data_IF_189331590432
#
_entry.id   IF_189331590432
#
_cell.length_a   1.000
_cell.length_b   1.000
_cell.length_c   1.000
_cell.angle_alpha   90.00
_cell.angle_beta   90.00
_cell.angle_gamma   90.00
#
_symmetry.space_group_name_H-M   'P 1'
#
loop_
_entity.id
_entity.type
_entity.pdbx_description
1 polymer ?
#
# COMPACT_ATOMS: atom_id res chain seq x y z
N UNK A 1 31.80 1.06 -4.39
CA UNK A 1 32.46 2.83 -4.11
C UNK A 1 31.78 3.02 -3.19
N UNK A 2 31.86 2.89 -1.87
CA UNK A 2 30.77 3.75 -0.98
C UNK A 2 30.78 5.01 -1.39
N UNK A 3 29.59 5.43 -1.50
CA UNK A 3 29.23 7.11 -1.44
C UNK A 3 28.85 7.18 -0.63
N UNK A 4 29.66 8.24 -0.27
CA UNK A 4 28.85 8.82 1.61
C UNK A 4 27.27 9.43 1.47
N UNK A 5 26.65 8.72 1.79
CA UNK A 5 25.23 9.22 2.10
C UNK A 5 25.45 10.84 2.79
N UNK A 6 25.21 11.83 1.67
CA UNK A 6 24.55 12.97 2.30
C UNK A 6 23.04 13.45 2.06
N UNK A 7 23.11 13.75 3.23
CA UNK A 7 21.14 13.77 3.40
C UNK A 7 21.21 14.79 2.89
N UNK A 8 19.67 14.73 2.01
CA UNK A 8 19.23 15.50 0.95
C UNK A 8 18.49 16.77 1.54
N UNK A 9 18.81 16.49 3.40
CA UNK A 9 17.50 16.81 4.13
C UNK A 9 18.26 18.30 3.93
N UNK A 10 17.57 19.26 3.40
CA UNK A 10 17.91 20.87 3.31
C UNK A 10 16.88 21.04 4.89
N UNK A 11 16.25 22.63 5.30
CA UNK A 11 16.52 23.05 6.34
C UNK A 11 15.16 22.34 6.47
N UNK A 12 14.31 22.10 7.86
CA UNK A 12 12.93 21.38 8.16
C UNK A 12 11.82 22.26 7.45
N UNK A 13 11.08 21.49 6.16
CA UNK A 13 10.14 22.00 5.43
C UNK A 13 9.93 22.43 4.39
N UNK A 14 11.79 22.51 3.71
CA UNK A 14 11.64 22.93 2.89
C UNK A 14 10.98 21.35 1.55
N UNK A 15 10.91 21.49 0.71
CA UNK A 15 10.63 20.61 -0.82
C UNK A 15 12.40 20.51 -1.44
N UNK A 16 13.17 19.83 -1.32
CA UNK A 16 14.50 20.10 -1.70
C UNK A 16 14.34 18.70 -2.68
N UNK A 17 14.14 19.57 -4.49
CA UNK A 17 14.27 18.18 -5.62
C UNK A 17 15.70 17.72 -5.72
N UNK A 18 15.58 16.62 -5.41
CA UNK A 18 16.58 15.20 -5.87
C UNK A 18 17.90 16.02 -6.69
N UNK A 19 18.86 15.49 -6.66
CA UNK A 19 19.93 16.02 -7.42
C UNK A 19 20.96 14.95 -8.45
N UNK A 20 20.17 13.68 -8.37
CA UNK A 20 21.01 12.66 -8.43
C UNK A 20 21.21 12.83 -10.37
N UNK A 21 22.07 11.92 -10.37
CA UNK A 21 22.23 12.05 -11.83
C UNK A 21 21.26 11.09 -12.61
N UNK A 22 21.30 11.36 -14.19
CA UNK A 22 19.72 10.93 -14.94
C UNK A 22 19.98 9.36 -15.06
N UNK A 23 19.76 8.71 -15.05
CA UNK A 23 18.75 7.50 -14.66
C UNK A 23 19.48 6.68 -16.07
N UNK A 24 20.77 5.78 -15.55
CA UNK A 24 21.67 4.73 -16.38
C UNK A 24 21.23 4.30 -17.96
N UNK A 25 21.80 4.43 -18.77
CA UNK A 25 21.00 3.88 -20.04
C UNK A 25 20.26 2.51 -20.19
N UNK A 26 21.23 1.78 -19.06
CA UNK A 26 21.09 -0.23 -19.30
C UNK A 26 19.78 -0.43 -18.52
N UNK A 27 19.46 1.07 -17.46
CA UNK A 27 18.40 0.52 -16.73
C UNK A 27 16.68 1.14 -17.38
N UNK A 28 16.71 1.65 -18.33
CA UNK A 28 16.00 2.21 -19.59
C UNK A 28 14.94 1.30 -19.60
N UNK A 29 13.27 1.21 -19.48
CA UNK A 29 12.55 0.09 -19.59
C UNK A 29 12.10 -0.25 -18.29
N UNK A 30 13.31 -0.15 -17.19
CA UNK A 30 12.95 -1.20 -15.77
C UNK A 30 11.66 -0.11 -15.20
N UNK A 31 10.88 -0.49 -14.62
CA UNK A 31 9.54 0.46 -14.43
C UNK A 31 8.76 -0.73 -13.04
N UNK A 32 8.51 -0.14 -11.76
CA UNK A 32 7.62 -0.28 -11.05
C UNK A 32 6.39 -1.07 -11.65
N UNK A 33 6.07 -2.45 -11.30
CA UNK A 33 5.12 -3.00 -11.96
C UNK A 33 3.83 -3.32 -11.28
N UNK A 34 3.56 -3.72 -10.04
CA UNK A 34 2.68 -3.66 -9.36
C UNK A 34 3.26 -4.07 -7.27
N UNK A 35 2.62 -3.39 -6.56
CA UNK A 35 3.00 -3.98 -5.23
C UNK A 35 2.36 -5.28 -4.48
N UNK A 36 2.88 -5.75 -4.21
CA UNK A 36 2.34 -6.95 -3.48
C UNK A 36 1.89 -6.73 -1.95
N UNK A 37 0.72 -7.05 -1.67
CA UNK A 37 0.33 -7.16 -0.33
C UNK A 37 -0.47 -8.66 -0.33
N UNK A 38 0.11 -9.29 1.74
CA UNK A 38 -0.90 -10.53 1.70
C UNK A 38 -1.85 -10.00 2.86
N UNK A 39 -3.17 -11.07 2.30
CA UNK A 39 -4.75 -10.25 2.68
C UNK A 39 -5.15 -11.79 3.51
N UNK A 40 -5.49 -11.66 4.52
CA UNK A 40 -6.03 -12.52 5.31
C UNK A 40 -7.56 -13.20 4.75
N UNK A 41 -8.64 -12.47 4.36
CA UNK A 41 -9.92 -12.91 4.03
C UNK A 41 -10.45 -12.18 2.55
N UNK A 42 -10.61 -12.74 1.55
CA UNK A 42 -10.75 -12.28 0.36
C UNK A 42 -12.15 -11.52 0.38
N UNK A 43 -13.28 -11.91 1.02
CA UNK A 43 -14.23 -12.10 0.67
C UNK A 43 -14.30 -10.13 1.71
N UNK A 44 -13.62 -10.18 2.20
CA UNK A 44 -14.05 -8.51 3.13
C UNK A 44 -12.93 -7.81 2.43
N UNK A 45 -11.53 -8.39 1.91
CA UNK A 45 -10.72 -7.60 0.91
C UNK A 45 -11.45 -6.68 0.19
N UNK A 46 -11.77 -7.71 -0.81
CA UNK A 46 -11.57 -7.49 -2.12
C UNK A 46 -13.03 -6.23 -2.57
N UNK A 47 -14.38 -6.94 -2.06
CA UNK A 47 -14.84 -5.27 -2.23
C UNK A 47 -14.79 -4.17 -1.03
N UNK A 48 -13.70 -3.47 -0.16
CA UNK A 48 -12.57 -3.13 -0.50
C UNK A 48 -12.02 -2.38 -1.72
N UNK A 49 -11.13 -3.16 -2.19
CA UNK A 49 -10.48 -2.68 -3.33
C UNK A 49 -11.65 -2.08 -4.63
N UNK A 50 -12.77 -3.08 -4.73
CA UNK A 50 -14.00 -3.10 -5.78
C UNK A 50 -14.62 -1.80 -5.89
N UNK A 51 -15.22 -2.07 -4.41
CA UNK A 51 -16.34 -1.09 -4.00
C UNK A 51 -16.17 0.68 -3.09
N UNK A 52 -14.74 0.37 -2.45
CA UNK A 52 -14.50 1.76 -1.86
C UNK A 52 -13.49 2.80 -3.25
N UNK A 53 -12.80 2.00 -3.53
CA UNK A 53 -11.50 2.34 -4.43
C UNK A 53 -12.11 2.41 -6.12
N UNK A 54 -13.01 1.66 -6.00
CA UNK A 54 -12.99 1.43 -7.77
C UNK A 54 -12.31 0.58 -8.45
N UNK A 55 -11.89 -0.30 -8.37
CA UNK A 55 -10.56 -0.71 -8.74
C UNK A 55 -10.87 -2.66 -9.18
N UNK A 56 -10.92 -3.08 -10.21
CA UNK A 56 -11.15 -4.49 -10.66
C UNK A 56 -10.03 -5.50 -10.31
N UNK A 57 -10.93 -6.52 -10.52
CA UNK A 57 -9.75 -7.92 -10.41
C UNK A 57 -9.23 -7.96 -12.27
N UNK A 58 -8.15 -7.74 -12.35
CA UNK A 58 -7.44 -8.12 -13.58
C UNK A 58 -7.80 -9.27 -13.80
N UNK A 59 -7.23 -10.51 -13.01
CA UNK A 59 -7.11 -12.10 -13.16
C UNK A 59 -6.89 -12.39 -11.94
N UNK A 60 -7.18 -13.98 -11.53
CA UNK A 60 -6.54 -14.74 -10.57
C UNK A 60 -5.53 -15.76 -10.85
N UNK A 61 -4.85 -16.02 -10.20
CA UNK A 61 -4.03 -16.91 -10.67
C UNK A 61 -3.65 -17.87 -8.87
N UNK A 62 -4.39 -19.07 -9.02
CA UNK A 62 -3.99 -20.44 -8.34
C UNK A 62 -2.87 -20.48 -8.55
N UNK A 63 -1.43 -20.48 -7.56
CA UNK A 63 -0.58 -20.92 -7.21
C UNK A 63 -0.24 -22.56 -6.74
N UNK A 64 -1.37 -23.22 -6.78
CA UNK A 64 -1.12 -24.39 -5.82
C UNK A 64 -0.57 -24.54 -4.95
N UNK A 65 0.23 -25.55 -4.10
CA UNK A 65 0.61 -25.54 -2.83
C UNK A 65 1.99 -24.62 -2.82
N UNK A 66 1.72 -23.45 -2.24
CA UNK A 66 3.07 -22.32 -2.79
C UNK A 66 3.59 -22.17 -1.27
N UNK A 67 4.97 -22.15 -1.17
CA UNK A 67 5.84 -21.76 0.08
C UNK A 67 6.41 -20.58 -0.51
N UNK A 68 6.05 -19.14 -0.72
CA UNK A 68 7.04 -18.06 -0.47
C UNK A 68 7.13 -17.21 0.65
N UNK A 69 7.96 -17.21 1.27
CA UNK A 69 8.74 -16.54 2.73
C UNK A 69 8.02 -17.15 3.84
N UNK A 70 8.04 -18.67 4.41
CA UNK A 70 8.29 -19.23 5.25
C UNK A 70 9.74 -19.73 5.60
N UNK A 71 10.77 -19.55 5.34
CA UNK A 71 12.03 -20.91 5.36
C UNK A 71 12.42 -20.60 7.03
N UNK A 72 12.51 -19.24 7.29
CA UNK A 72 13.34 -18.27 8.22
C UNK A 72 12.48 -18.77 9.53
N UNK A 73 11.15 -18.29 9.55
CA UNK A 73 10.30 -18.35 11.03
C UNK A 73 10.24 -19.60 11.34
N UNK A 74 9.30 -20.57 10.25
CA UNK A 74 9.33 -21.75 10.35
C UNK A 74 10.06 -23.27 10.86
N UNK A 75 11.32 -22.70 10.25
CA UNK A 75 12.18 -24.05 11.01
C UNK A 75 12.65 -23.67 12.37
N UNK A 76 12.26 -23.30 12.87
CA UNK A 76 12.26 -22.77 14.68
C UNK A 76 10.92 -23.82 15.33
N UNK A 77 9.97 -24.00 14.28
CA UNK A 77 8.59 -24.21 15.35
C UNK A 77 7.93 -24.95 14.14
N UNK A 78 8.69 -26.20 13.34
CA UNK A 78 8.41 -27.27 13.24
C UNK A 78 7.10 -27.88 12.33
N UNK A 79 6.42 -26.59 11.92
CA UNK A 79 4.74 -26.85 10.95
C UNK A 79 4.78 -26.41 9.74
N UNK A 80 4.74 -28.05 8.90
CA UNK A 80 4.29 -27.74 7.51
C UNK A 80 3.22 -27.32 7.53
N UNK A 81 2.90 -25.99 5.99
CA UNK A 81 1.50 -25.77 5.90
C UNK A 81 1.42 -26.19 4.37
N UNK A 82 0.89 -27.01 4.15
CA UNK A 82 0.73 -27.65 2.68
C UNK A 82 -0.79 -26.69 2.22
N UNK A 83 -0.79 -25.14 2.67
CA UNK A 83 -1.74 -24.55 1.88
C UNK A 83 -1.87 -24.18 0.54
N UNK A 84 -3.00 -24.42 0.02
CA UNK A 84 -3.16 -23.27 -1.15
C UNK A 84 -3.18 -21.93 -1.44
N UNK A 85 -2.36 -21.24 -2.39
CA UNK A 85 -2.33 -19.40 -2.28
C UNK A 85 -2.66 -19.35 -3.68
N UNK A 86 -3.79 -18.14 -3.77
CA UNK A 86 -4.51 -17.29 -4.56
C UNK A 86 -4.32 -16.21 -4.48
N UNK A 87 -3.81 -15.67 -5.77
CA UNK A 87 -2.68 -14.39 -6.28
C UNK A 87 -3.98 -13.65 -7.06
N UNK A 88 -4.64 -12.21 -6.66
CA UNK A 88 -5.60 -11.30 -7.42
C UNK A 88 -4.56 -10.09 -7.43
N UNK A 89 -4.78 -9.61 -8.89
CA UNK A 89 -3.96 -8.89 -9.19
C UNK A 89 -5.51 -7.50 -9.53
N UNK A 90 -4.92 -6.40 -8.84
CA UNK A 90 -6.34 -5.46 -8.90
C UNK A 90 -5.90 -3.87 -9.51
N UNK A 91 -6.39 -3.47 -10.40
CA UNK A 91 -6.54 -2.18 -11.00
C UNK A 91 -7.32 -1.59 -11.48
N UNK A 92 -6.96 -0.34 -11.75
CA UNK A 92 -8.12 1.01 -12.20
C UNK A 92 -7.76 1.10 -13.74
N UNK A 93 -8.99 0.04 -14.35
CA UNK A 93 -9.63 0.02 -15.74
C UNK A 93 -11.25 0.22 -16.04
N UNK A 94 -11.42 1.00 -17.20
CA UNK A 94 -12.66 1.64 -17.09
C UNK A 94 -13.93 0.42 -18.07
N UNK A 95 -13.10 -0.38 -18.50
CA UNK A 95 -13.66 -1.32 -19.60
C UNK A 95 -13.96 -2.91 -18.93
N UNK A 96 -14.91 -3.57 -19.13
CA UNK A 96 -14.96 -4.73 -18.60
C UNK A 96 -15.53 -5.53 -19.61
N UNK A 97 -14.80 -7.13 -19.91
CA UNK A 97 -14.97 -8.61 -20.36
C UNK A 97 -13.37 -8.16 -21.59
N UNK A 98 -12.24 -8.31 -21.02
CA UNK A 98 -11.45 -8.51 -21.98
C UNK A 98 -11.13 -10.28 -21.87
N UNK A 99 -11.35 -10.50 -23.20
CA UNK A 99 -10.62 -12.30 -23.34
C UNK A 99 -9.54 -12.28 -22.34
N UNK A 100 -9.06 -13.51 -21.87
CA UNK A 100 -8.13 -13.67 -21.06
C UNK A 100 -6.56 -13.59 -21.66
N UNK A 101 -6.63 -14.41 -23.35
CA UNK A 101 -5.31 -13.64 -23.55
C UNK A 101 -5.06 -12.34 -23.84
N UNK A 102 -5.85 -11.42 -24.28
CA UNK A 102 -6.04 -9.69 -23.80
C UNK A 102 -5.23 -9.28 -22.90
N UNK A 103 -6.01 -10.33 -21.68
CA UNK A 103 -5.59 -9.48 -20.53
C UNK A 103 -3.98 -9.69 -19.73
N UNK A 104 -3.69 -10.96 -20.45
CA UNK A 104 -2.51 -11.31 -20.05
C UNK A 104 -1.40 -10.78 -21.28
N UNK A 105 -1.57 -10.65 -22.59
CA UNK A 105 -0.66 -9.73 -23.50
C UNK A 105 -0.39 -8.31 -22.89
N UNK A 106 -1.73 -7.76 -22.30
CA UNK A 106 -1.36 -6.43 -21.71
C UNK A 106 -1.09 -6.35 -20.53
N UNK A 107 -0.97 -7.44 -19.53
CA UNK A 107 -0.30 -7.66 -18.34
C UNK A 107 0.68 -6.55 -18.20
N UNK A 108 2.06 -6.83 -18.91
CA UNK A 108 3.01 -5.74 -18.75
C UNK A 108 3.15 -4.45 -18.85
N UNK A 109 2.34 -4.03 -19.00
CA UNK A 109 2.18 -2.59 -19.95
C UNK A 109 1.04 -1.85 -18.73
N UNK A 110 0.56 -2.82 -18.22
CA UNK A 110 -0.61 -2.25 -17.01
C UNK A 110 0.55 -1.54 -15.62
N UNK A 111 0.00 -0.28 -15.34
CA UNK A 111 0.87 0.51 -14.19
C UNK A 111 -0.42 0.63 -12.53
N UNK A 112 0.30 1.08 -11.77
CA UNK A 112 -0.20 0.66 -10.52
C UNK A 112 -1.23 -0.63 -9.88
N UNK A 113 -0.69 -1.60 -10.43
CA UNK A 113 -1.21 -2.56 -10.12
C UNK A 113 -1.05 -2.79 -8.49
N UNK A 114 -2.06 -3.60 -7.68
CA UNK A 114 -2.06 -4.28 -6.99
C UNK A 114 -1.90 -5.44 -7.07
N UNK A 115 -1.00 -6.94 -6.38
CA UNK A 115 -1.30 -8.05 -6.40
C UNK A 115 -1.59 -8.49 -5.09
N UNK A 116 -2.50 -9.09 -4.36
CA UNK A 116 -2.89 -9.59 -3.33
C UNK A 116 -2.76 -11.06 -2.94
N UNK A 117 -1.87 -11.73 -2.69
CA UNK A 117 -1.78 -12.66 -1.88
C UNK A 117 -2.99 -13.49 -1.11
N UNK A 118 -3.18 -14.07 -1.26
CA UNK A 118 -4.59 -15.23 -0.20
C UNK A 118 -3.76 -16.68 -0.10
N UNK A 119 -3.42 -16.71 1.30
CA UNK A 119 -3.28 -18.59 1.65
C UNK A 119 -4.41 -18.81 2.03
N UNK A 120 -5.13 -19.98 1.73
CA UNK A 120 -6.72 -20.78 2.09
C UNK A 120 -6.24 -21.23 3.32
N UNK A 121 -7.70 -20.35 3.64
CA UNK A 121 -7.82 -21.33 5.59
C UNK A 121 -7.14 -20.16 6.68
N UNK A 122 -6.51 -19.18 5.85
CA UNK A 122 -5.80 -17.66 6.62
C UNK A 122 -6.86 -17.44 7.43
N UNK A 123 -8.44 -17.40 6.73
CA UNK A 123 -9.76 -16.18 7.36
C UNK A 123 -10.38 -16.98 8.14
N UNK A 124 -10.10 -18.23 8.55
CA UNK A 124 -10.33 -19.25 9.77
C UNK A 124 -9.43 -19.21 10.57
N UNK A 125 -8.25 -18.78 11.18
CA UNK A 125 -7.26 -18.42 12.07
C UNK A 125 -7.51 -17.15 12.51
N UNK A 126 -6.79 -17.00 13.89
CA UNK A 126 -6.75 -16.37 14.64
C UNK A 126 -5.57 -15.59 14.81
N UNK A 127 -4.68 -14.72 13.66
CA UNK A 127 -4.12 -13.71 13.38
C UNK A 127 -4.21 -12.70 12.44
N UNK A 128 -3.48 -12.19 12.82
CA UNK A 128 -3.55 -10.96 11.35
C UNK A 128 -2.75 -10.34 10.65
N UNK A 129 -1.66 -10.58 9.22
CA UNK A 129 -1.31 -9.76 9.12
C UNK A 129 -0.19 -8.16 9.48
N UNK A 130 1.00 -8.22 9.86
CA UNK A 130 1.57 -7.06 9.85
C UNK A 130 2.17 -6.19 8.81
N UNK A 131 0.90 -4.83 9.18
CA UNK A 131 0.48 -4.36 8.15
C UNK A 131 2.03 -3.01 7.94
N UNK A 132 2.76 -2.88 9.06
CA UNK A 132 3.79 -2.13 8.68
C UNK A 132 3.50 -0.90 9.73
N UNK A 133 2.50 -1.11 10.24
CA UNK A 133 2.08 0.19 11.49
C UNK A 133 1.81 -0.50 13.00
N UNK A 134 2.77 -1.24 13.28
CA UNK A 134 2.24 -2.02 14.83
C UNK A 134 2.41 -0.51 15.87
N UNK A 135 1.49 -0.58 17.02
CA UNK A 135 1.67 0.45 17.35
C UNK A 135 2.91 0.60 18.94
N UNK A 136 3.03 -0.59 19.45
CA UNK A 136 3.64 -1.32 20.17
C UNK A 136 4.82 -1.94 19.94
N UNK A 137 4.98 -2.15 18.75
CA UNK A 137 6.16 -2.99 18.26
C UNK A 137 7.18 -2.39 16.66
N UNK A 138 7.93 -1.76 17.53
CA UNK A 138 8.54 -1.03 16.05
C UNK A 138 9.07 -1.57 15.28
N UNK A 139 9.62 -3.56 15.85
CA UNK A 139 10.34 -4.30 14.95
C UNK A 139 9.13 -4.36 13.97
N UNK A 140 8.04 -4.12 13.92
CA UNK A 140 6.98 -4.86 13.18
C UNK A 140 7.09 -3.20 12.02
N UNK A 141 7.45 -2.01 12.74
CA UNK A 141 7.32 -1.39 11.80
C UNK A 141 8.45 -1.29 9.92
N UNK A 142 8.00 -0.95 8.81
CA UNK A 142 8.69 -1.19 7.23
C UNK A 142 7.72 -0.96 6.74
N UNK A 143 7.38 -1.47 5.71
CA UNK A 143 5.96 -0.93 5.15
C UNK A 143 4.82 0.07 5.14
N UNK A 144 5.32 1.23 4.80
CA UNK A 144 3.73 2.39 5.09
C UNK A 144 2.92 2.82 4.73
N UNK A 145 2.42 3.39 3.32
CA UNK A 145 1.21 2.94 2.92
C UNK A 145 1.29 2.90 0.98
N UNK A 146 0.12 2.99 0.52
CA UNK A 146 -0.30 3.16 -0.40
C UNK A 146 -0.36 4.71 -0.98
N UNK A 147 -0.04 5.23 -1.80
CA UNK A 147 -0.32 6.52 -2.36
C UNK A 147 -1.64 6.49 -3.53
N UNK A 148 -2.64 7.15 -2.85
CA UNK A 148 -3.74 7.20 -4.26
C UNK A 148 -3.97 8.53 -4.48
N UNK A 149 -3.96 8.84 -5.73
CA UNK A 149 -4.13 10.41 -6.44
C UNK A 149 -5.85 10.35 -6.86
N UNK A 150 -6.52 11.33 -5.59
CA UNK A 150 -7.83 10.96 -5.96
C UNK A 150 -8.66 12.46 -6.13
N UNK A 151 -9.67 12.94 -7.07
CA UNK A 151 -10.12 13.87 -7.68
C UNK A 151 -11.09 14.82 -6.20
N UNK A 152 -11.79 13.67 -5.58
CA UNK A 152 -12.40 14.50 -4.28
C UNK A 152 -12.23 13.28 -3.41
N UNK A 153 -11.21 14.04 -2.24
CA UNK A 153 -10.64 13.19 -1.04
C UNK A 153 -11.70 13.35 0.05
N UNK A 154 -12.53 14.54 -0.02
CA UNK A 154 -13.34 14.36 1.02
C UNK A 154 -14.75 13.41 0.61
N UNK A 155 -15.33 13.10 -0.69
CA UNK A 155 -16.28 12.07 -0.97
C UNK A 155 -15.43 10.84 -1.02
N UNK A 156 -14.31 10.36 -1.58
CA UNK A 156 -13.66 9.13 -0.79
C UNK A 156 -13.39 8.65 0.71
N UNK A 157 -13.27 9.44 1.30
CA UNK A 157 -13.74 9.34 2.81
C UNK A 157 -15.02 9.07 3.10
N UNK A 158 -16.02 9.94 2.57
CA UNK A 158 -17.04 9.63 3.03
C UNK A 158 -17.82 7.76 2.77
N UNK A 159 -17.29 7.57 1.11
CA UNK A 159 -17.22 6.50 0.63
C UNK A 159 -16.88 5.42 1.45
N UNK A 160 -15.59 5.39 2.08
CA UNK A 160 -14.91 4.38 2.81
C UNK A 160 -15.95 4.15 3.83
N UNK A 161 -16.11 5.36 4.87
CA UNK A 161 -16.94 5.21 6.62
C UNK A 161 -18.37 4.75 5.92
N UNK A 162 -19.26 4.82 4.79
CA UNK A 162 -20.35 3.96 4.02
C UNK A 162 -19.82 2.35 4.02
N UNK A 163 -18.95 1.95 3.87
CA UNK A 163 -18.23 0.86 3.27
C UNK A 163 -17.61 -0.01 4.92
N UNK A 164 -18.02 0.86 5.84
CA UNK A 164 -17.15 0.36 7.45
C UNK A 164 -15.62 0.46 7.54
N UNK A 165 -14.98 1.37 6.68
CA UNK A 165 -13.76 1.11 6.49
C UNK A 165 -13.30 2.03 8.06
N UNK A 166 -12.14 2.06 8.76
CA UNK A 166 -11.31 2.79 9.79
C UNK A 166 -10.71 4.26 8.95
N UNK A 167 -11.14 5.40 9.51
CA UNK A 167 -10.42 6.14 8.86
C UNK A 167 -9.06 6.63 9.98
N UNK A 168 -7.77 6.50 9.49
CA UNK A 168 -7.36 6.86 10.39
C UNK A 168 -6.82 8.12 10.03
N UNK A 169 -7.05 9.07 9.43
CA UNK A 169 -6.95 10.74 9.13
C UNK A 169 -8.00 11.10 8.15
N UNK A 170 -8.70 12.47 9.01
CA UNK A 170 -8.97 12.95 8.15
C UNK A 170 -8.71 13.88 7.21
N UNK A 171 -9.20 14.65 6.39
CA UNK A 171 -8.57 16.30 5.78
C UNK A 171 -8.77 17.48 6.57
N UNK A 172 -7.48 17.78 6.82
CA UNK A 172 -7.55 19.12 7.34
C UNK A 172 -7.13 18.59 8.55
N UNK A 173 -6.82 17.22 8.86
CA UNK A 173 -6.35 16.83 10.30
C UNK A 173 -4.92 16.18 10.00
N UNK A 174 -3.64 17.06 11.21
CA UNK A 174 -2.67 16.43 11.05
C UNK A 174 -2.36 16.41 12.39
N UNK A 175 -1.52 14.94 13.47
CA UNK A 175 -0.95 15.46 14.17
C UNK A 175 -0.14 14.04 14.34
N UNK A 176 0.93 14.19 15.07
CA UNK A 176 2.20 12.88 15.13
C UNK A 176 1.14 11.38 15.11
N UNK A 177 0.14 11.10 15.80
CA UNK A 177 -0.28 10.63 15.86
C UNK A 177 -0.80 9.50 14.31
N UNK A 178 -1.26 10.62 13.68
CA UNK A 178 -2.52 10.48 12.78
C UNK A 178 -1.09 9.99 11.39
N UNK A 179 -0.09 10.59 11.85
CA UNK A 179 0.63 10.37 10.19
C UNK A 179 2.40 8.96 10.25
N UNK A 180 1.59 8.62 11.60
CA UNK A 180 2.60 7.41 12.50
C UNK A 180 4.32 7.75 12.33
N UNK A 181 3.91 8.98 13.02
CA UNK A 181 5.00 9.96 13.53
C UNK A 181 6.27 8.58 14.42
N UNK A 182 7.38 8.47 14.37
CA UNK A 182 8.31 7.48 14.74
C UNK A 182 8.13 8.06 16.41
N UNK A 183 7.86 7.10 17.11
CA UNK A 183 8.34 7.30 18.62
C UNK A 183 9.53 7.76 19.16
N UNK A 184 9.54 8.79 19.80
CA UNK A 184 11.35 9.48 20.39
C UNK A 184 11.11 10.19 19.67
N UNK A 185 10.74 10.77 18.49
CA UNK A 185 10.95 12.18 17.56
C UNK A 185 10.61 13.34 17.86
N UNK A 186 11.35 13.69 17.76
CA UNK A 186 10.33 15.89 17.73
C UNK A 186 9.39 16.03 16.93
N UNK A 187 8.23 16.35 17.76
CA UNK A 187 6.60 16.98 17.48
C UNK A 187 6.86 17.35 15.44
N UNK A 188 6.45 16.96 14.82
CA UNK A 188 6.09 17.56 13.59
C UNK A 188 6.11 19.02 13.51
N UNK A 189 7.04 19.50 12.44
CA UNK A 189 6.79 21.51 12.38
C UNK A 189 5.35 22.18 11.63
N UNK A 190 5.10 22.39 11.82
CA UNK A 190 3.69 23.25 11.20
C UNK A 190 4.06 23.29 9.89
N UNK A 191 4.80 23.44 8.62
CA UNK A 191 5.18 23.16 7.11
C UNK A 191 5.00 21.75 6.85
N UNK A 192 5.32 20.99 8.04
CA UNK A 192 5.00 19.42 7.59
C UNK A 192 3.47 19.26 8.03
N UNK A 193 3.03 19.79 9.08
CA UNK A 193 1.36 19.61 9.13
C UNK A 193 0.55 20.57 8.50
N UNK A 194 0.66 21.42 7.89
CA UNK A 194 0.25 22.03 6.79
C UNK A 194 -0.14 21.37 5.32
N UNK A 195 0.70 20.66 4.95
CA UNK A 195 1.37 20.10 3.97
C UNK A 195 0.53 18.63 3.76
N UNK A 196 0.18 17.81 5.40
CA UNK A 196 -0.34 16.67 5.38
C UNK A 196 -1.11 16.73 5.48
N UNK A 197 -2.12 17.92 5.96
CA UNK A 197 -3.70 18.28 6.33
C UNK A 197 -4.23 18.25 5.10
N UNK A 198 -3.76 18.50 3.57
CA UNK A 198 -4.19 18.55 2.81
C UNK A 198 -4.46 16.96 2.25
N UNK A 199 -4.28 15.74 2.71
CA UNK A 199 -4.30 14.39 2.70
C UNK A 199 -5.29 13.60 3.58
N UNK A 200 -5.72 12.71 3.33
CA UNK A 200 -6.74 12.05 4.15
C UNK A 200 -5.97 10.56 3.96
N UNK A 201 -6.12 9.43 5.32
CA UNK A 201 -6.08 8.09 5.46
C UNK A 201 -6.67 7.06 5.67
N UNK A 202 -6.78 6.03 5.30
CA UNK A 202 -7.82 5.23 5.17
C UNK A 202 -7.20 3.88 4.95
N UNK A 203 -8.01 2.71 6.29
CA UNK A 203 -7.15 1.88 6.70
C UNK A 203 -8.18 0.34 5.45
N UNK A 204 -7.77 -0.48 4.67
CA UNK A 204 -8.00 -2.00 4.25
C UNK A 204 -8.75 -2.56 6.08
N UNK A 205 -9.03 -3.63 5.26
CA UNK A 205 -9.99 -4.89 6.30
C UNK A 205 -8.53 -5.66 6.62
N UNK A 206 -7.75 -5.45 6.47
CA UNK A 206 -6.29 -6.23 6.94
C UNK A 206 -5.27 -5.16 7.46
N UNK A 207 -5.59 -3.72 7.76
CA UNK A 207 -4.39 -2.98 8.93
C UNK A 207 -3.59 -1.96 7.66
N UNK A 208 -3.99 -2.37 6.51
CA UNK A 208 -3.00 -1.52 5.29
C UNK A 208 -3.43 -0.10 5.50
N UNK A 209 -2.74 1.01 5.50
CA UNK A 209 -3.15 2.10 4.71
C UNK A 209 -2.78 2.73 3.92
N UNK A 210 -3.91 3.71 3.04
CA UNK A 210 -4.19 3.99 1.81
C UNK A 210 -3.83 5.75 2.10
N UNK A 211 -3.10 6.07 1.43
CA UNK A 211 -3.08 7.80 1.53
C UNK A 211 -3.61 8.40 0.23
N UNK A 212 -4.77 9.41 0.50
CA UNK A 212 -5.82 10.20 -0.25
C UNK A 212 -5.03 10.89 -0.63
N UNK A 213 -4.52 11.59 -1.77
CA UNK A 213 -3.41 12.86 -2.43
C UNK A 213 -4.27 13.29 -2.94
N UNK A 214 -4.72 14.27 -2.96
CA UNK A 214 -5.31 15.52 -3.83
C UNK A 214 -4.73 15.77 -4.92
N UNK A 215 -5.35 15.87 -6.38
CA UNK A 215 -4.47 16.17 -7.59
C UNK A 215 -3.49 17.62 -7.29
N UNK A 216 -4.35 18.76 -6.65
CA UNK A 216 -3.70 19.68 -6.25
C UNK A 216 -3.63 19.80 -4.76
N UNK A 217 -1.97 20.07 -4.14
CA UNK A 217 -1.26 20.11 -2.72
C UNK A 217 -1.43 22.12 -2.36
N UNK A 218 -2.76 22.28 -1.94
CA UNK A 218 -2.47 23.58 -1.29
C UNK A 218 -1.39 24.28 -0.33
N UNK A 219 -0.76 24.97 -0.49
CA UNK A 219 0.57 25.33 0.56
C UNK A 219 -0.17 26.53 1.48
N UNK A 220 -0.42 26.41 2.37
CA UNK A 220 -1.11 27.50 3.51
C UNK A 220 0.19 28.00 4.10
#
# INVERSE_FOLDING_TARGET
>A
MAVHYTSLAGEPGQHNVGNDAPRPAETKGIHLHHLCLRIKDPKITLPFFREVLGMRTLFTYNAGSFSMCVPVYLLLFGRSLTSTVDSYYMYHGDEGNDETEKVWADFPNQKGLVELIHRHGSENEDFSYASGHHPTEPAMSGFGHLGLIVDDVPALVQRAKKYGCKIIKEQGVSSAETVGWPNGTPQPIQAYNELYSNMAMIESPDGYWFECVPRVLEKH
#
